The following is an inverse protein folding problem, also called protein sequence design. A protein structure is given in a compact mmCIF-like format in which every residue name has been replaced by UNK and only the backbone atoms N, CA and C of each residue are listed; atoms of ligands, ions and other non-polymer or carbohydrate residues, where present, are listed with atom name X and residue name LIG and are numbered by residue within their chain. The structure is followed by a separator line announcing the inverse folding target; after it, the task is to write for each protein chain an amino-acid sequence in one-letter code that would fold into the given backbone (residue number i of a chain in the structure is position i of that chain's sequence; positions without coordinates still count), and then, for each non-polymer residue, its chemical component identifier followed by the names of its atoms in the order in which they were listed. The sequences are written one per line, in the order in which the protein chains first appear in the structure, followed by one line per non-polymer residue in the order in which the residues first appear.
data_IF_861333521697
#
_entry.id   IF_861333521697
#
_cell.length_a   1.000
_cell.length_b   1.000
_cell.length_c   1.000
_cell.angle_alpha   90.00
_cell.angle_beta   90.00
_cell.angle_gamma   90.00
#
_symmetry.space_group_name_H-M   'P 1'
#
loop_
_entity.id
_entity.type
_entity.pdbx_description
1 polymer ?
#
# COMPACT_ATOMS: atom_id res chain seq x y z
N UNK A 1 -0.44 15.47 7.43
CA UNK A 1 -0.05 14.07 7.88
C UNK A 1 -0.17 13.12 8.96
N UNK A 2 -0.43 11.69 8.46
CA UNK A 2 -0.08 11.52 10.18
C UNK A 2 0.85 11.63 11.11
N UNK A 3 0.79 11.87 12.35
CA UNK A 3 1.93 11.98 12.93
C UNK A 3 2.42 10.29 13.06
N UNK A 4 3.91 10.58 13.09
CA UNK A 4 4.93 9.54 13.30
C UNK A 4 4.87 9.46 14.89
N UNK A 5 4.59 8.35 16.07
CA UNK A 5 4.85 8.21 17.22
C UNK A 5 5.98 8.36 17.87
N UNK A 6 6.56 9.10 19.25
CA UNK A 6 7.98 9.60 19.13
C UNK A 6 8.51 8.27 19.46
N UNK A 7 8.18 6.74 19.79
CA UNK A 7 8.08 5.81 19.66
C UNK A 7 8.47 4.72 18.49
N UNK A 8 8.14 5.39 17.51
CA UNK A 8 7.68 4.60 16.10
C UNK A 8 9.10 3.79 15.96
N UNK A 9 8.98 2.10 16.03
CA UNK A 9 10.11 1.43 15.60
C UNK A 9 10.70 1.56 14.43
N UNK A 10 11.63 1.63 13.92
CA UNK A 10 12.88 1.78 13.02
C UNK A 10 12.10 0.99 11.77
N UNK A 11 11.31 -0.80 12.19
CA UNK A 11 11.04 -1.62 10.87
C UNK A 11 9.69 -1.49 10.70
N UNK A 12 8.61 -0.14 11.08
CA UNK A 12 7.81 0.44 11.10
C UNK A 12 7.47 1.30 9.64
N UNK A 13 9.23 1.86 9.52
CA UNK A 13 9.49 2.42 8.36
C UNK A 13 9.32 1.65 7.08
N UNK A 14 9.06 2.26 5.61
CA UNK A 14 9.55 1.72 4.33
C UNK A 14 11.02 1.84 4.69
N UNK A 15 11.46 0.02 4.49
CA UNK A 15 13.04 0.13 4.41
C UNK A 15 13.17 -0.02 2.87
N UNK A 16 13.57 1.12 2.88
CA UNK A 16 13.88 1.35 1.28
C UNK A 16 15.49 1.97 1.20
N UNK A 17 16.48 1.13 1.30
CA UNK A 17 17.98 1.56 1.41
C UNK A 17 18.70 2.18 -0.10
N UNK A 18 17.91 1.51 -1.10
CA UNK A 18 17.80 1.49 -2.49
C UNK A 18 16.92 1.45 -3.19
N UNK A 19 16.65 2.51 -3.80
CA UNK A 19 15.24 2.94 -4.87
C UNK A 19 15.76 2.77 -6.29
N UNK A 20 15.23 2.02 -7.24
CA UNK A 20 15.51 1.78 -8.63
C UNK A 20 15.17 3.25 -9.30
N UNK A 21 15.74 3.58 -10.63
CA UNK A 21 15.37 4.44 -11.61
C UNK A 21 14.09 4.24 -12.32
N UNK A 22 13.85 3.10 -12.76
CA UNK A 22 13.44 2.49 -13.62
C UNK A 22 12.46 1.46 -13.64
N UNK A 23 11.24 1.00 -14.16
CA UNK A 23 10.23 0.44 -13.45
C UNK A 23 10.77 -0.69 -15.23
N UNK A 24 9.97 -2.32 -14.66
CA UNK A 24 10.18 -3.36 -15.34
C UNK A 24 10.24 -3.43 -16.77
N UNK A 25 9.75 -2.09 -17.86
CA UNK A 25 9.68 -2.01 -19.02
C UNK A 25 11.32 -0.85 -19.37
N UNK A 26 11.66 -0.66 -18.34
CA UNK A 26 12.75 0.47 -18.50
C UNK A 26 12.06 1.89 -18.80
N UNK A 27 10.89 2.11 -17.85
CA UNK A 27 10.58 3.25 -17.79
C UNK A 27 10.88 3.84 -16.93
N UNK A 28 11.13 5.60 -16.99
CA UNK A 28 11.41 6.26 -15.48
C UNK A 28 10.25 6.03 -14.55
N UNK A 29 10.58 6.12 -13.16
CA UNK A 29 9.83 5.70 -12.34
C UNK A 29 9.34 7.19 -11.49
N UNK A 30 10.29 8.22 -11.51
CA UNK A 30 10.07 9.56 -11.15
C UNK A 30 8.59 10.23 -11.68
N UNK A 31 7.76 10.42 -11.15
CA UNK A 31 6.42 11.01 -11.77
C UNK A 31 6.53 12.12 -11.58
N UNK A 32 7.31 13.17 -10.90
CA UNK A 32 7.02 14.35 -10.54
C UNK A 32 8.60 14.96 -10.45
N UNK A 33 9.50 15.34 -11.37
CA UNK A 33 10.72 15.57 -11.56
C UNK A 33 11.33 16.80 -10.69
N UNK A 34 11.90 17.16 -10.67
CA UNK A 34 12.56 18.34 -10.70
C UNK A 34 12.22 19.64 -11.14
N UNK A 35 11.81 20.78 -11.19
CA UNK A 35 11.16 21.67 -12.52
C UNK A 35 9.66 21.32 -12.71
N UNK A 36 8.53 20.47 -12.17
CA UNK A 36 7.69 19.39 -12.23
C UNK A 36 6.71 20.77 -11.56
N UNK A 37 5.34 20.81 -12.23
CA UNK A 37 4.24 22.35 -11.47
C UNK A 37 4.07 21.36 -10.48
N UNK A 38 3.57 19.87 -10.87
CA UNK A 38 3.12 18.99 -9.28
C UNK A 38 4.45 19.11 -8.25
N UNK A 39 5.58 19.03 -8.74
CA UNK A 39 6.97 18.74 -7.59
C UNK A 39 6.77 19.99 -6.51
N UNK A 40 6.55 19.22 -5.46
CA UNK A 40 6.36 20.19 -3.84
C UNK A 40 4.82 20.34 -3.73
N UNK A 41 3.98 19.94 -4.62
CA UNK A 41 2.58 20.07 -4.60
C UNK A 41 2.17 19.38 -3.25
N UNK A 42 1.09 19.51 -2.60
CA UNK A 42 -0.09 18.43 -1.40
C UNK A 42 -0.83 18.05 -2.12
N UNK A 43 -0.66 17.00 -2.00
CA UNK A 43 -2.24 15.60 -2.50
C UNK A 43 -3.59 16.26 -1.93
N UNK A 44 -3.56 16.94 -0.53
CA UNK A 44 -4.64 17.12 0.35
C UNK A 44 -5.56 16.13 0.51
N UNK A 45 -4.51 15.10 1.56
CA UNK A 45 -5.00 14.04 1.35
C UNK A 45 -6.54 14.19 2.66
N UNK A 46 -7.78 13.93 2.64
CA UNK A 46 -8.49 13.94 3.84
C UNK A 46 -8.64 15.23 4.26
N UNK A 47 -8.36 16.23 3.79
CA UNK A 47 -7.81 17.86 4.38
C UNK A 47 -6.89 17.82 4.87
N UNK A 48 -5.70 17.24 4.40
CA UNK A 48 -4.28 17.10 5.02
C UNK A 48 -3.86 17.64 3.79
N UNK A 49 -3.15 19.15 4.23
CA UNK A 49 -2.12 19.75 3.03
C UNK A 49 -0.64 19.56 3.25
N UNK A 50 0.13 18.42 4.34
CA UNK A 50 1.20 18.26 4.73
C UNK A 50 2.05 17.07 3.65
N UNK A 51 2.81 18.04 3.43
CA UNK A 51 4.04 17.23 2.13
C UNK A 51 4.80 16.29 2.78
N UNK A 52 5.15 14.90 1.83
CA UNK A 52 5.94 14.23 3.03
C UNK A 52 7.29 14.71 2.80
N UNK A 53 7.91 14.06 3.94
CA UNK A 53 9.29 14.18 3.72
C UNK A 53 9.78 12.69 3.53
N UNK A 54 9.16 11.42 2.95
CA UNK A 54 10.03 10.35 2.06
C UNK A 54 11.13 10.91 0.80
N UNK A 55 12.24 10.76 0.85
CA UNK A 55 12.70 11.35 -0.58
C UNK A 55 12.43 10.25 -1.53
N UNK A 56 11.70 9.39 -1.29
CA UNK A 56 10.95 8.70 -2.63
C UNK A 56 10.09 9.24 -3.20
N UNK A 57 9.11 9.94 -2.25
CA UNK A 57 7.59 10.65 -2.52
C UNK A 57 7.33 10.81 -4.09
N UNK A 58 8.22 10.94 -4.74
CA UNK A 58 7.50 10.96 -6.70
C UNK A 58 8.33 10.16 -7.48
N UNK A 59 8.59 8.90 -6.60
CA UNK A 59 8.70 7.96 -7.07
C UNK A 59 7.86 6.95 -7.32
N UNK A 60 7.07 6.21 -8.10
CA UNK A 60 6.39 5.17 -8.21
C UNK A 60 6.54 4.14 -7.34
N UNK A 61 5.34 4.17 -6.86
CA UNK A 61 5.21 2.95 -5.27
C UNK A 61 4.59 1.51 -5.88
N UNK A 62 4.74 0.58 -5.16
CA UNK A 62 4.11 -0.43 -5.97
C UNK A 62 4.30 -1.58 -4.64
N UNK A 63 2.77 -2.52 -4.68
CA UNK A 63 3.06 -3.42 -3.45
C UNK A 63 3.16 -5.15 -3.91
N UNK A 64 3.52 -5.61 -3.83
CA UNK A 64 4.39 -7.30 -3.99
C UNK A 64 2.96 -8.09 -2.93
N UNK A 65 2.10 -9.44 -3.44
CA UNK A 65 1.22 -10.02 -2.29
C UNK A 65 1.29 -11.21 -2.87
N UNK A 66 1.57 -12.29 -2.22
CA UNK A 66 1.98 -13.40 -2.48
C UNK A 66 0.76 -14.09 -1.46
N UNK A 67 -0.18 -14.53 -2.88
CA UNK A 67 -1.76 -15.41 -2.16
C UNK A 67 -1.18 -16.72 -1.72
N UNK A 68 -0.37 -17.17 -2.01
CA UNK A 68 0.13 -18.48 -1.15
C UNK A 68 0.20 -18.20 0.00
N UNK A 69 0.94 -17.54 0.55
CA UNK A 69 1.15 -17.08 2.38
C UNK A 69 0.16 -16.90 2.96
N UNK A 70 -0.76 -16.34 1.79
CA UNK A 70 -2.23 -15.60 2.78
C UNK A 70 -3.71 -17.12 3.65
N UNK A 71 -3.11 -16.73 5.28
CA UNK A 71 -3.85 -17.50 5.60
C UNK A 71 -5.15 -17.20 6.15
N UNK A 72 -5.50 -16.17 5.74
CA UNK A 72 -6.72 -15.89 5.78
C UNK A 72 -6.67 -14.72 7.38
N UNK A 73 -6.25 -14.79 7.90
CA UNK A 73 -6.06 -14.03 9.16
C UNK A 73 -6.58 -12.85 9.67
N UNK A 74 -7.17 -12.14 8.95
CA UNK A 74 -7.48 -11.00 8.35
C UNK A 74 -6.64 -9.60 9.05
N UNK A 75 -5.71 -10.05 10.23
CA UNK A 75 -4.84 -8.81 10.26
C UNK A 75 -4.18 -7.62 9.67
N UNK A 76 -4.50 -8.42 8.53
CA UNK A 76 -4.14 -6.74 7.22
C UNK A 76 -5.24 -5.82 7.43
N UNK A 77 -6.62 -6.57 7.37
CA UNK A 77 -7.88 -5.21 7.41
C UNK A 77 -8.01 -4.48 8.66
N UNK A 78 -7.46 -5.38 9.90
CA UNK A 78 -7.82 -4.76 10.66
C UNK A 78 -6.64 -3.52 11.24
N UNK A 79 -5.55 -3.97 10.93
CA UNK A 79 -4.23 -2.68 10.76
C UNK A 79 -4.36 -1.93 10.02
N UNK A 80 -4.99 -1.94 8.92
CA UNK A 80 -5.60 -1.14 7.63
C UNK A 80 -6.62 -0.04 8.10
N UNK A 81 -7.30 -0.25 9.24
CA UNK A 81 -8.69 -0.02 9.85
C UNK A 81 -8.08 0.72 11.21
N UNK A 82 -7.38 0.17 11.57
CA UNK A 82 -6.76 0.95 12.80
C UNK A 82 -6.02 2.45 12.29
N UNK A 83 -5.14 1.85 11.31
CA UNK A 83 -4.13 3.01 11.01
C UNK A 83 -5.22 4.10 10.71
N UNK A 84 -6.10 3.99 9.68
CA UNK A 84 -7.19 5.46 8.87
C UNK A 84 -8.26 5.25 9.69
N UNK A 85 -8.55 4.84 10.92
CA UNK A 85 -9.65 5.44 11.76
C UNK A 85 -10.98 4.92 10.93
N UNK A 86 -10.89 3.93 10.39
CA UNK A 86 -12.15 3.38 9.51
C UNK A 86 -13.30 3.32 10.19
N UNK A 87 -14.70 4.19 9.97
CA UNK A 87 -15.89 3.61 10.45
C UNK A 87 -15.78 2.13 10.32
N UNK A 88 -16.56 1.45 10.94
CA UNK A 88 -16.94 -0.04 11.09
C UNK A 88 -17.78 -0.17 10.04
N UNK A 89 -18.24 0.26 8.67
CA UNK A 89 -19.05 -0.04 7.66
C UNK A 89 -18.31 0.04 6.34
N UNK A 90 -16.87 0.63 6.58
CA UNK A 90 -15.70 0.68 5.36
C UNK A 90 -14.36 0.05 5.79
N UNK A 91 -14.06 -0.79 4.68
CA UNK A 91 -13.30 -1.34 4.31
C UNK A 91 -12.34 -0.94 3.29
N UNK A 92 -10.63 -0.64 3.79
CA UNK A 92 -9.71 -0.24 3.10
C UNK A 92 -9.07 -1.36 2.16
N UNK A 93 -9.24 -2.76 2.68
CA UNK A 93 -8.40 -3.93 2.58
C UNK A 93 -9.83 -4.69 3.19
N UNK A 94 -9.98 -6.05 2.06
CA UNK A 94 -10.89 -6.83 2.54
C UNK A 94 -9.93 -8.32 1.87
N UNK A 95 -10.09 -9.61 3.17
CA UNK A 95 -9.84 -10.44 2.61
C UNK A 95 -11.07 -11.50 2.28
N UNK A 96 -10.81 -11.86 1.49
CA UNK A 96 -12.05 -12.98 0.89
C UNK A 96 -11.40 -14.02 0.37
N UNK A 97 -12.10 -15.27 -0.23
CA UNK A 97 -11.36 -16.59 -0.60
C UNK A 97 -12.39 -16.53 -1.97
N UNK A 98 -11.14 -17.33 -2.66
CA UNK A 98 -11.71 -18.24 -3.94
C UNK A 98 -12.33 -19.83 -3.69
N UNK A 99 -13.06 -20.47 -4.27
CA UNK A 99 -13.38 -21.77 -4.24
C UNK A 99 -13.45 -22.47 -5.38
N UNK A 100 -12.97 -23.83 -5.46
CA UNK A 100 -12.78 -24.79 -6.76
C UNK A 100 -13.04 -26.37 -6.51
N UNK A 101 -13.68 -26.84 -7.27
CA UNK A 101 -13.53 -28.28 -7.64
C UNK A 101 -14.64 -28.71 -6.34
N UNK A 102 -14.39 -30.01 -6.50
CA UNK A 102 -15.67 -30.50 -5.85
C UNK A 102 -15.24 -31.68 -5.23
N UNK A 103 -15.76 -32.23 -3.82
CA UNK A 103 -15.20 -32.89 -3.01
C UNK A 103 -15.09 -34.28 -3.71
N UNK A 104 -13.54 -34.99 -3.05
CA UNK A 104 -12.70 -34.55 -2.63
C UNK A 104 -12.15 -33.70 -3.13
N UNK A 105 -11.94 -33.34 -4.23
CA UNK A 105 -10.42 -32.26 -4.90
C UNK A 105 -11.35 -31.01 -4.42
N UNK A 106 -11.72 -30.40 -3.17
CA UNK A 106 -11.79 -29.31 -3.04
C UNK A 106 -10.41 -28.17 -2.99
N UNK A 107 -10.43 -26.99 -3.55
CA UNK A 107 -9.43 -26.30 -2.87
C UNK A 107 -10.27 -25.03 -2.73
N UNK A 108 -9.13 -24.13 -1.46
CA UNK A 108 -9.60 -22.72 -1.55
C UNK A 108 -8.39 -21.47 -2.15
N UNK A 109 -8.17 -20.56 -2.49
CA UNK A 109 -7.21 -19.79 -2.78
C UNK A 109 -8.04 -18.56 -1.51
N UNK A 110 -7.26 -18.01 -1.03
CA UNK A 110 -6.95 -16.70 -0.13
C UNK A 110 -6.73 -15.76 -0.59
N UNK A 111 -7.20 -14.49 -0.75
CA UNK A 111 -7.14 -13.26 -1.12
C UNK A 111 -7.13 -11.80 -0.31
N UNK A 112 -6.24 -10.99 0.04
CA UNK A 112 -6.24 -9.86 0.36
C UNK A 112 -6.43 -8.91 -0.74
N UNK A 113 -6.95 -8.16 -0.35
CA UNK A 113 -8.01 -7.38 -1.87
C UNK A 113 -7.28 -5.55 -0.94
N UNK A 114 -6.80 -4.68 -2.21
CA UNK A 114 -6.88 -3.95 -1.46
C UNK A 114 -6.92 -2.78 -3.05
N UNK A 115 -6.61 -0.94 -2.75
CA UNK A 115 -6.06 -0.55 -3.82
C UNK A 115 -5.13 -0.89 -4.33
N UNK A 116 -5.59 -1.50 -5.62
CA UNK A 116 -4.49 -1.84 -6.88
C UNK A 116 -3.31 -0.56 -7.36
N UNK A 117 -3.78 0.59 -6.59
CA UNK A 117 -3.13 2.12 -7.14
C UNK A 117 -3.26 2.12 -8.85
N UNK A 118 -4.05 2.01 -9.67
CA UNK A 118 -3.87 1.69 -10.78
C UNK A 118 -3.29 2.98 -11.80
N UNK A 119 -2.30 3.07 -12.87
CA UNK A 119 -1.90 3.75 -13.52
C UNK A 119 -2.91 4.53 -14.02
#
# INVERSE_FOLDING_TARGET
MYPARPDEPDYALLNDPDSKSHNRYGLPIDKAAEGDSLHGQSLNINGDGGVGANPNRYKQHGFYFNADNCIACHACEAACSEKNDNPAHIAFRSVGFVEGGTYPAYQRLNISMACNHCD
#
